data_IF_888418966196
#
_entry.id   IF_888418966196
#
_cell.length_a   1.000
_cell.length_b   1.000
_cell.length_c   1.000
_cell.angle_alpha   90.00
_cell.angle_beta   90.00
_cell.angle_gamma   90.00
#
_symmetry.space_group_name_H-M   'P 1'
#
loop_
_entity.id
_entity.type
_entity.pdbx_description
1 polymer ?
#
# COMPACT_ATOMS: atom_id res chain seq x y z
N UNK A 1 -0.61 -25.52 -26.97
CA UNK A 1 1.01 -25.02 -25.82
C UNK A 1 1.50 -23.91 -26.07
N UNK A 2 0.32 -23.55 -26.63
CA UNK A 2 1.04 -21.67 -26.85
C UNK A 2 1.16 -20.98 -25.40
N UNK A 3 1.97 -20.63 -24.99
CA UNK A 3 2.35 -19.72 -23.60
C UNK A 3 1.55 -19.98 -22.47
N UNK A 4 1.36 -21.02 -22.19
CA UNK A 4 0.51 -21.08 -20.82
C UNK A 4 1.00 -20.39 -19.76
N UNK A 5 2.88 -19.72 -19.25
CA UNK A 5 3.00 -18.87 -18.95
C UNK A 5 4.19 -18.38 -19.37
N UNK A 6 3.65 -16.87 -19.31
CA UNK A 6 4.62 -15.98 -20.26
C UNK A 6 5.06 -15.31 -18.51
N UNK A 7 6.23 -14.06 -18.99
CA UNK A 7 6.79 -13.48 -18.00
C UNK A 7 5.73 -12.32 -17.36
N UNK A 8 5.69 -12.10 -16.31
CA UNK A 8 4.48 -11.65 -16.04
C UNK A 8 4.21 -9.60 -16.59
N UNK A 9 3.10 -9.43 -16.75
CA UNK A 9 3.08 -7.97 -17.03
C UNK A 9 3.67 -7.12 -16.55
N UNK A 10 3.87 -5.76 -17.17
CA UNK A 10 4.55 -4.35 -16.53
C UNK A 10 4.11 -3.98 -14.91
N UNK A 11 2.38 -4.27 -15.49
CA UNK A 11 1.57 -3.77 -14.55
C UNK A 11 1.76 -4.70 -12.95
N UNK A 12 1.50 -6.08 -13.82
CA UNK A 12 1.73 -7.21 -12.26
C UNK A 12 3.42 -7.01 -11.88
N UNK A 13 4.19 -6.68 -12.48
CA UNK A 13 5.42 -6.09 -11.60
C UNK A 13 5.35 -5.10 -10.80
N UNK A 14 4.83 -3.70 -11.24
CA UNK A 14 4.28 -2.73 -10.15
C UNK A 14 3.56 -2.98 -9.29
N UNK A 15 2.67 -3.69 -9.44
CA UNK A 15 1.79 -4.18 -8.48
C UNK A 15 2.28 -4.79 -7.35
N UNK A 16 3.25 -5.77 -7.81
CA UNK A 16 3.97 -6.94 -6.68
C UNK A 16 4.73 -5.98 -5.93
N UNK A 17 5.18 -4.76 -6.86
CA UNK A 17 6.40 -3.52 -5.96
C UNK A 17 5.40 -2.73 -4.64
N UNK A 18 4.67 -2.51 -5.17
CA UNK A 18 3.32 -1.96 -4.06
C UNK A 18 2.80 -2.47 -3.16
N UNK A 19 2.61 -3.77 -3.42
CA UNK A 19 2.57 -4.84 -2.16
C UNK A 19 3.47 -5.24 -1.32
N UNK A 20 4.72 -5.52 -1.70
CA UNK A 20 6.23 -5.56 -1.02
C UNK A 20 6.81 -4.66 -0.22
N UNK A 21 6.64 -3.18 -0.92
CA UNK A 21 7.32 -2.33 -0.40
C UNK A 21 6.77 -1.39 1.16
N UNK A 22 5.27 -1.61 1.02
CA UNK A 22 5.13 -1.66 2.55
C UNK A 22 4.45 -2.64 3.58
N UNK A 23 4.69 -4.01 3.19
CA UNK A 23 4.17 -5.24 3.66
C UNK A 23 5.82 -5.84 4.09
N UNK A 24 7.12 -5.87 3.41
CA UNK A 24 8.59 -6.00 4.02
C UNK A 24 8.86 -5.15 5.25
N UNK A 25 8.99 -4.06 5.42
CA UNK A 25 9.19 -3.07 6.47
C UNK A 25 8.10 -3.65 7.98
N UNK A 26 6.97 -4.59 8.04
CA UNK A 26 6.26 -4.87 9.26
C UNK A 26 6.71 -5.87 9.70
N UNK A 27 7.16 -6.91 9.32
CA UNK A 27 7.68 -8.26 9.06
C UNK A 27 8.77 -8.05 10.73
N UNK A 28 9.02 -8.86 11.83
CA UNK A 28 9.68 -8.90 12.69
C UNK A 28 11.15 -8.87 12.47
N UNK A 29 12.17 -8.10 12.72
CA UNK A 29 13.19 -7.83 12.15
C UNK A 29 14.17 -9.10 12.40
N UNK A 30 15.19 -9.32 11.46
CA UNK A 30 15.65 -10.68 11.59
C UNK A 30 14.84 -12.26 11.55
N UNK A 31 14.11 -11.88 10.76
CA UNK A 31 13.22 -12.93 10.23
C UNK A 31 14.08 -13.34 9.38
N UNK A 32 14.82 -14.33 8.65
CA UNK A 32 15.00 -15.40 7.63
C UNK A 32 14.32 -15.96 7.11
N UNK A 33 13.36 -16.33 7.32
CA UNK A 33 12.37 -17.43 6.67
C UNK A 33 12.05 -16.90 5.18
N UNK A 34 11.84 -17.43 4.26
CA UNK A 34 11.15 -17.13 2.92
C UNK A 34 9.70 -17.15 3.26
N UNK A 35 9.39 -15.58 2.65
CA UNK A 35 7.60 -15.52 2.87
C UNK A 35 6.88 -15.32 1.42
N UNK A 36 6.23 -15.79 1.14
CA UNK A 36 5.69 -16.00 -0.12
C UNK A 36 4.45 -15.60 0.19
N UNK A 37 3.93 -14.24 -0.78
CA UNK A 37 2.83 -13.77 -1.03
C UNK A 37 2.20 -13.93 -3.03
N UNK A 38 1.01 -14.77 -2.72
CA UNK A 38 0.49 -15.30 -4.17
C UNK A 38 -0.75 -14.43 -4.27
N UNK A 39 -1.04 -13.51 -4.96
CA UNK A 39 -2.59 -12.73 -5.22
C UNK A 39 -2.63 -13.44 -6.43
N UNK A 40 -3.82 -13.71 -6.69
CA UNK A 40 -4.70 -14.19 -7.41
C UNK A 40 -5.71 -12.90 -8.16
N UNK A 41 -6.43 -12.19 -8.76
CA UNK A 41 -7.09 -11.30 -9.48
C UNK A 41 -8.08 -12.57 -10.39
N UNK A 42 -9.44 -12.85 -9.80
CA UNK A 42 -10.61 -13.89 -10.27
C UNK A 42 -11.02 -12.66 -10.49
N UNK A 43 -11.92 -12.08 -10.63
CA UNK A 43 -12.77 -11.04 -11.41
C UNK A 43 -11.92 -9.39 -11.08
N UNK A 44 -12.39 -8.88 -12.28
CA UNK A 44 -12.01 -6.96 -12.48
C UNK A 44 -13.10 -6.69 -13.17
N UNK A 45 -13.44 -5.65 -12.37
CA UNK A 45 -14.31 -4.66 -12.87
C UNK A 45 -13.19 -3.18 -13.83
N UNK A 46 -13.72 -3.21 -15.64
CA UNK A 46 -12.11 -2.85 -16.22
C UNK A 46 -12.00 -1.40 -15.92
N UNK A 47 -13.44 -0.76 -15.23
CA UNK A 47 -13.14 0.72 -14.38
C UNK A 47 -12.64 0.78 -13.53
N UNK A 48 -12.49 0.00 -12.43
CA UNK A 48 -11.82 -0.14 -11.27
C UNK A 48 -10.19 -0.45 -11.05
N UNK A 49 -9.94 0.52 -10.31
CA UNK A 49 -8.13 0.05 -10.16
C UNK A 49 -8.02 -1.28 -9.72
N UNK A 50 -7.55 -2.00 -9.33
CA UNK A 50 -6.57 -3.65 -8.48
C UNK A 50 -5.88 -3.22 -7.72
N UNK A 51 -4.61 -2.65 -8.19
CA UNK A 51 -3.95 -2.17 -7.34
C UNK A 51 -3.55 -2.07 -5.94
N UNK A 52 -4.43 -1.41 -5.26
CA UNK A 52 -4.73 -1.15 -4.02
C UNK A 52 -5.73 -2.05 -3.00
N UNK A 53 -6.77 -2.77 -3.99
CA UNK A 53 -6.86 -3.90 -3.21
C UNK A 53 -6.26 -5.05 -3.46
N UNK A 54 -5.30 -5.37 -4.05
CA UNK A 54 -4.03 -6.41 -4.04
C UNK A 54 -3.45 -5.95 -2.65
N UNK A 55 -2.61 -4.40 -2.38
CA UNK A 55 -1.97 -4.61 -1.41
C UNK A 55 -3.20 -4.85 -0.23
N UNK A 56 -4.47 -4.47 0.09
CA UNK A 56 -5.09 -4.33 1.21
C UNK A 56 -5.86 -6.14 1.26
N UNK A 57 -5.60 -7.14 0.05
CA UNK A 57 -5.80 -8.44 0.30
C UNK A 57 -4.84 -9.28 1.18
N UNK A 58 -3.42 -8.68 0.32
CA UNK A 58 -1.89 -9.26 0.74
C UNK A 58 -1.47 -9.04 2.02
N UNK A 59 -2.03 -7.55 2.58
CA UNK A 59 -1.74 -7.48 3.97
C UNK A 59 -2.65 -8.15 5.18
N UNK A 60 -3.82 -8.46 4.55
CA UNK A 60 -5.07 -9.25 5.54
C UNK A 60 -4.84 -10.90 5.25
N UNK A 61 -4.34 -11.04 4.29
CA UNK A 61 -4.10 -12.82 4.54
C UNK A 61 -2.92 -13.08 5.49
N UNK A 62 -1.57 -12.06 4.78
CA UNK A 62 -0.54 -12.08 6.17
C UNK A 62 -1.24 -11.99 7.49
N UNK A 63 -2.08 -11.28 7.49
CA UNK A 63 -2.41 -11.11 8.99
C UNK A 63 -2.77 -12.20 9.46
N UNK A 64 -3.73 -13.60 9.12
CA UNK A 64 -4.29 -14.26 9.28
C UNK A 64 -3.85 -15.42 9.04
N UNK A 65 -2.23 -15.26 9.12
CA UNK A 65 -1.66 -16.48 8.51
C UNK A 65 -0.49 -17.03 9.97
N UNK A 66 -0.80 -16.13 10.85
CA UNK A 66 0.31 -16.62 12.06
C UNK A 66 1.55 -16.14 11.96
N UNK A 67 1.98 -15.53 10.52
CA UNK A 67 3.37 -14.71 10.57
C UNK A 67 3.67 -13.67 11.76
N UNK A 68 4.97 -13.63 12.11
CA UNK A 68 4.93 -12.44 12.86
C UNK A 68 5.26 -11.37 12.23
N UNK A 69 3.91 -10.57 11.98
CA UNK A 69 3.64 -9.29 10.96
C UNK A 69 2.71 -8.17 12.13
N UNK A 70 3.58 -6.95 12.06
CA UNK A 70 3.32 -5.72 12.76
C UNK A 70 2.15 -4.95 12.55
N UNK A 71 1.28 -6.01 10.76
CA UNK A 71 0.51 -4.92 10.19
C UNK A 71 -0.59 -4.88 11.61
N UNK A 72 -2.30 -3.92 10.70
CA UNK A 72 -2.23 -4.25 9.17
C UNK A 72 -1.87 -2.80 8.87
N UNK A 73 -1.72 -3.67 7.11
CA UNK A 73 -1.84 -2.46 6.25
C UNK A 73 -2.23 -2.13 5.48
N UNK A 74 -2.99 -0.51 5.38
CA UNK A 74 -4.06 0.09 4.38
C UNK A 74 -3.17 0.62 2.94
N UNK A 75 -3.88 0.09 2.04
CA UNK A 75 -3.64 1.16 1.09
C UNK A 75 -4.80 1.87 0.01
N UNK A 76 -4.49 2.97 0.23
CA UNK A 76 -5.64 4.02 -0.78
C UNK A 76 -4.94 4.51 -2.09
N UNK A 77 -5.29 4.18 -3.10
CA UNK A 77 -5.08 4.99 -4.64
C UNK A 77 -6.19 6.67 -4.17
N UNK A 78 -5.19 7.94 -4.02
CA UNK A 78 -5.87 8.80 -4.11
C UNK A 78 -5.73 9.81 -5.76
N UNK A 79 -6.44 10.79 -5.96
CA UNK A 79 -6.26 11.24 -7.21
C UNK A 79 -6.82 12.99 -6.75
N UNK A 80 -6.60 13.93 -7.12
CA UNK A 80 -6.88 15.51 -7.26
C UNK A 80 -7.21 15.56 -8.45
N UNK A 81 -8.54 16.05 -8.69
CA UNK A 81 -9.63 15.61 -9.20
C UNK A 81 -10.35 17.57 -8.61
N UNK A 82 -10.59 18.16 -9.67
CA UNK A 82 -11.08 19.34 -9.92
C UNK A 82 -10.76 20.26 -7.98
N UNK A 83 -9.85 20.25 -7.84
CA UNK A 83 -8.92 20.21 -6.69
C UNK A 83 -9.44 20.08 -5.68
N UNK A 84 -10.19 18.69 -5.40
CA UNK A 84 -10.09 17.93 -4.42
C UNK A 84 -9.51 16.79 -4.37
N UNK A 85 -9.73 15.84 -3.49
CA UNK A 85 -8.93 14.57 -3.08
C UNK A 85 -10.10 13.67 -3.03
N UNK A 86 -9.72 12.72 -4.72
CA UNK A 86 -11.15 11.50 -4.73
C UNK A 86 -10.29 10.40 -3.98
N UNK A 87 -11.01 9.21 -3.34
CA UNK A 87 -10.14 8.43 -2.86
C UNK A 87 -10.99 7.29 -3.90
N UNK A 88 -10.01 6.31 -4.28
CA UNK A 88 -10.38 5.00 -5.07
C UNK A 88 -10.98 5.60 -6.40
N UNK A 89 -10.12 5.98 -6.85
CA UNK A 89 -10.64 6.99 -8.63
C UNK A 89 -10.75 5.83 -9.50
N UNK A 90 -11.61 5.63 -10.12
CA UNK A 90 -11.87 5.00 -11.06
C UNK A 90 -10.90 5.65 -12.53
N UNK A 91 -10.42 4.46 -13.74
CA UNK A 91 -10.09 4.71 -14.47
C UNK A 91 -10.46 6.12 -15.16
N UNK A 92 -11.41 6.41 -15.61
CA UNK A 92 -12.62 7.20 -16.38
C UNK A 92 -11.85 8.76 -15.42
N UNK A 93 -12.29 8.43 -13.67
CA UNK A 93 -11.81 10.06 -12.97
C UNK A 93 -10.18 10.37 -13.43
N UNK A 94 -9.10 9.21 -13.32
CA UNK A 94 -7.91 9.22 -13.77
C UNK A 94 -7.55 9.96 -14.93
N UNK A 95 -8.41 10.15 -15.87
CA UNK A 95 -8.39 11.06 -17.26
C UNK A 95 -8.42 12.62 -16.74
N UNK A 96 -8.89 12.96 -15.66
CA UNK A 96 -8.81 14.64 -15.85
C UNK A 96 -8.03 14.48 -14.55
N UNK A 97 -7.77 14.10 -13.45
CA UNK A 97 -6.85 14.30 -12.38
C UNK A 97 -5.27 15.03 -13.22
N UNK A 98 -5.01 15.66 -12.37
CA UNK A 98 -4.16 16.48 -12.20
C UNK A 98 -2.58 15.70 -11.50
N UNK A 99 -2.91 15.11 -10.55
CA UNK A 99 -2.22 14.13 -9.65
C UNK A 99 -2.82 12.89 -9.12
N UNK A 100 -1.98 11.66 -8.96
CA UNK A 100 -2.69 10.75 -7.92
C UNK A 100 -1.39 10.42 -7.01
N UNK A 101 -1.47 9.46 -6.38
CA UNK A 101 -1.09 8.70 -5.71
C UNK A 101 -1.53 7.55 -4.92
N UNK A 102 -0.17 6.27 -4.69
CA UNK A 102 -1.17 5.16 -3.84
C UNK A 102 -0.02 5.68 -2.62
N UNK A 103 -1.17 5.77 -1.43
CA UNK A 103 -0.26 5.82 -0.48
C UNK A 103 -0.43 4.73 0.69
N UNK A 104 0.24 3.79 1.28
CA UNK A 104 -0.09 2.75 2.73
C UNK A 104 0.58 3.20 3.57
N UNK A 105 -0.15 2.62 4.60
CA UNK A 105 0.69 3.16 6.44
C UNK A 105 -0.14 1.86 7.13
N UNK A 106 -0.38 1.94 8.27
CA UNK A 106 -0.63 1.55 9.17
C UNK A 106 -1.27 2.30 10.53
N UNK A 107 -1.55 1.97 10.97
CA UNK A 107 -2.13 2.70 12.49
C UNK A 107 -0.84 2.79 13.37
N UNK A 108 -0.79 4.04 13.84
CA UNK A 108 -0.12 3.96 15.07
C UNK A 108 -0.05 4.99 16.30
N UNK A 109 -0.49 4.16 17.44
CA UNK A 109 -1.12 5.43 18.65
C UNK A 109 -2.39 5.80 17.95
N UNK A 110 -2.82 7.35 17.70
CA UNK A 110 -3.68 8.05 17.40
C UNK A 110 -3.52 8.33 15.66
N UNK A 111 -2.73 7.97 15.41
CA UNK A 111 -2.43 8.67 13.94
C UNK A 111 -2.28 6.95 12.90
N UNK A 112 -1.92 7.78 11.64
CA UNK A 112 -1.45 6.89 10.98
C UNK A 112 -0.03 6.90 10.48
N UNK A 113 0.35 5.98 10.33
CA UNK A 113 1.94 6.40 10.16
C UNK A 113 2.38 5.44 8.58
N UNK A 114 2.49 6.68 7.57
CA UNK A 114 2.64 6.10 6.24
C UNK A 114 4.08 5.65 6.00
N UNK A 115 3.82 4.64 5.04
CA UNK A 115 4.90 3.97 4.91
C UNK A 115 5.26 3.73 3.43
N UNK A 116 4.41 3.68 2.77
CA UNK A 116 4.76 3.98 1.27
C UNK A 116 3.58 4.87 0.44
N UNK A 117 4.59 5.82 -0.23
CA UNK A 117 4.19 6.57 -1.38
C UNK A 117 4.78 6.46 -2.61
N UNK A 118 3.94 6.41 -3.68
CA UNK A 118 4.14 5.80 -5.27
C UNK A 118 3.03 7.08 -5.89
N UNK A 119 4.02 7.55 -6.39
CA UNK A 119 2.79 9.62 -6.57
C UNK A 119 3.17 9.43 -8.36
N UNK A 120 1.93 10.16 -9.36
CA UNK A 120 2.45 9.91 -10.69
C UNK A 120 1.55 11.59 -10.87
N UNK A 121 2.54 12.16 -11.77
CA UNK A 121 1.64 13.02 -12.33
C UNK A 121 1.27 12.99 -13.70
N UNK A 122 -0.04 13.06 -14.40
CA UNK A 122 -0.66 12.85 -15.31
C UNK A 122 0.21 13.54 -16.59
N UNK A 123 0.25 13.07 -18.01
CA UNK A 123 0.73 13.48 -19.41
C UNK A 123 0.14 14.81 -19.72
N UNK A 124 -1.05 14.94 -18.99
CA UNK A 124 -2.01 16.03 -19.69
C UNK A 124 -2.14 17.02 -18.38
N UNK A 125 -0.80 17.11 -17.02
CA UNK A 125 -1.20 17.95 -16.14
C UNK A 125 -0.33 19.11 -16.64
N UNK A 126 0.25 19.20 -17.02
CA UNK A 126 0.50 20.65 -17.84
C UNK A 126 -0.38 21.28 -18.61
N UNK A 127 -0.92 20.46 -19.63
CA UNK A 127 -2.08 21.39 -19.66
C UNK A 127 -3.79 22.07 -18.73
N UNK A 128 -3.63 20.86 -18.08
CA UNK A 128 -4.89 21.09 -16.80
C UNK A 128 -4.42 22.31 -15.91
N UNK A 129 -3.68 22.59 -15.90
CA UNK A 129 -2.80 23.57 -15.06
C UNK A 129 -2.91 25.18 -15.31
N UNK A 130 -2.06 24.98 -16.84
CA UNK A 130 -2.21 25.88 -17.87
C UNK A 130 -3.99 26.16 -18.34
N UNK A 131 -4.72 25.49 -17.91
CA UNK A 131 -5.91 25.69 -18.06
C UNK A 131 -7.02 25.87 -17.06
N UNK A 132 -6.17 26.33 -16.28
CA UNK A 132 -6.55 26.48 -14.19
C UNK A 132 -6.58 25.94 -13.45
N UNK A 133 -6.48 24.53 -13.51
CA UNK A 133 -6.91 23.58 -12.62
C UNK A 133 -5.69 24.20 -11.39
N UNK A 134 -5.47 23.57 -10.51
CA UNK A 134 -4.80 23.53 -8.97
C UNK A 134 -3.44 22.30 -9.35
N UNK A 135 -2.78 23.37 -9.41
CA UNK A 135 -1.33 23.16 -9.94
C UNK A 135 -0.90 21.84 -8.58
N UNK A 136 -0.40 20.76 -8.61
CA UNK A 136 -0.18 19.74 -7.22
C UNK A 136 1.44 20.29 -6.85
N UNK A 137 1.54 21.65 -5.96
CA UNK A 137 2.54 21.65 -4.96
C UNK A 137 2.89 20.93 -3.77
N UNK A 138 4.32 21.07 -3.06
CA UNK A 138 4.34 20.78 -1.99
C UNK A 138 3.32 20.34 -0.98
N UNK A 139 3.08 21.76 -1.04
CA UNK A 139 1.72 21.65 0.06
C UNK A 139 0.55 21.36 0.10
N UNK A 140 0.21 21.08 -1.36
CA UNK A 140 -1.33 19.91 -2.13
C UNK A 140 -0.99 18.75 -1.95
N UNK A 141 0.16 18.27 -2.40
CA UNK A 141 0.81 16.82 -1.98
C UNK A 141 0.69 16.76 -0.54
N UNK A 142 1.26 17.39 -0.06
CA UNK A 142 1.35 17.07 1.79
C UNK A 142 -0.81 16.96 2.51
N UNK A 143 -1.53 17.99 1.91
CA UNK A 143 -2.24 17.50 1.96
C UNK A 143 -3.43 16.57 1.77
N UNK A 144 -2.83 16.02 0.68
CA UNK A 144 -3.06 14.74 0.37
C UNK A 144 -2.75 13.69 0.92
N UNK A 145 -1.52 12.84 1.45
CA UNK A 145 -1.62 12.56 2.68
C UNK A 145 -1.78 12.28 3.36
N UNK A 146 -2.33 13.62 4.36
CA UNK A 146 -3.14 13.58 5.14
C UNK A 146 -4.90 13.49 4.84
N UNK A 147 -5.32 13.27 3.39
CA UNK A 147 -6.56 12.86 3.14
C UNK A 147 -6.54 11.72 2.73
N UNK A 148 -5.23 10.72 2.41
CA UNK A 148 -5.23 9.24 2.68
C UNK A 148 -5.38 8.79 3.76
N UNK A 149 -5.39 9.58 5.22
CA UNK A 149 -5.51 8.45 6.64
C UNK A 149 -6.69 8.05 6.86
N UNK A 150 -7.46 8.85 7.09
CA UNK A 150 -8.65 8.19 7.22
C UNK A 150 -9.56 7.11 6.34
N UNK A 151 -8.94 7.04 5.04
CA UNK A 151 -9.14 5.66 4.13
C UNK A 151 -8.28 4.70 4.72
N UNK A 152 -7.17 4.96 5.44
CA UNK A 152 -6.14 3.65 5.71
C UNK A 152 -6.53 2.95 6.89
N UNK A 153 -6.80 4.21 7.98
CA UNK A 153 -7.70 3.71 9.27
C UNK A 153 -8.59 2.68 8.89
N UNK A 154 -9.61 2.90 8.18
CA UNK A 154 -10.70 2.41 8.25
C UNK A 154 -10.17 1.19 7.49
N UNK A 155 -9.75 0.87 6.72
CA UNK A 155 -8.98 -0.68 6.20
C UNK A 155 -8.75 -0.98 6.99
N UNK A 156 -7.06 -0.65 8.24
CA UNK A 156 -7.00 -1.19 8.74
C UNK A 156 -7.79 -1.44 10.10
N UNK A 157 -8.70 -0.93 10.24
CA UNK A 157 -9.87 -1.43 11.07
C UNK A 157 -10.45 -2.61 10.80
N UNK A 158 -10.71 -2.52 9.85
CA UNK A 158 -11.65 -3.48 8.90
C UNK A 158 -10.80 -5.11 9.02
N UNK A 159 -9.36 -4.76 8.69
CA UNK A 159 -8.32 -5.97 8.67
C UNK A 159 -7.97 -6.77 10.19
N UNK A 160 -8.31 -5.69 10.79
CA UNK A 160 -8.16 -6.11 12.63
C UNK A 160 -9.37 -6.41 12.90
N UNK A 161 -10.86 -6.26 12.82
CA UNK A 161 -11.69 -7.03 12.81
C UNK A 161 -12.07 -8.45 12.59
N UNK A 162 -11.28 -8.44 11.15
CA UNK A 162 -11.42 -9.66 10.29
C UNK A 162 -9.88 -10.66 10.88
N UNK A 163 -8.87 -10.49 11.79
CA UNK A 163 -7.75 -10.83 12.34
C UNK A 163 -8.37 -11.40 13.57
N UNK A 164 -8.89 -10.60 14.24
CA UNK A 164 -10.04 -10.92 16.01
C UNK A 164 -10.80 -12.20 15.71
N UNK A 165 -11.48 -12.25 14.43
CA UNK A 165 -12.20 -13.13 14.21
C UNK A 165 -11.54 -14.57 13.28
N UNK A 166 -10.50 -14.28 12.97
CA UNK A 166 -10.18 -15.83 11.97
C UNK A 166 -8.55 -15.61 12.15
N UNK A 167 -7.72 -15.08 12.76
CA UNK A 167 -6.37 -15.09 13.30
C UNK A 167 -5.83 -16.48 13.36
N UNK A 168 -4.92 -17.03 12.77
CA UNK A 168 -4.45 -18.17 13.49
C UNK A 168 -3.47 -17.45 14.41
N UNK A 169 -3.36 -18.13 16.02
CA UNK A 169 -1.97 -18.02 16.41
C UNK A 169 -0.69 -17.56 15.88
N UNK A 170 -0.06 -16.79 16.29
CA UNK A 170 1.31 -16.30 15.75
C UNK A 170 2.58 -17.62 16.24
N UNK A 171 2.93 -17.58 15.37
CA UNK A 171 4.13 -18.78 15.29
C UNK A 171 4.91 -18.32 16.22
N UNK A 172 5.96 -19.32 17.11
CA UNK A 172 7.57 -18.42 17.01
C UNK A 172 8.05 -19.20 15.87
N UNK A 173 8.85 -18.23 15.43
CA UNK A 173 10.20 -18.07 14.61
C UNK A 173 11.57 -18.04 14.98
N UNK A 174 12.39 -18.43 14.46
CA UNK A 174 13.92 -17.86 14.66
C UNK A 174 14.06 -16.66 14.24
N UNK A 175 15.08 -16.09 15.12
CA UNK A 175 15.16 -14.08 14.67
C UNK A 175 16.73 -14.50 14.66
N UNK A 176 17.73 -13.74 13.44
CA UNK A 176 18.40 -13.84 13.63
C UNK A 176 18.94 -12.43 13.36
N UNK A 177 19.48 -11.57 14.30
CA UNK A 177 19.97 -10.40 14.33
C UNK A 177 21.32 -10.30 14.02
N UNK A 178 21.86 -9.45 13.64
CA UNK A 178 23.33 -9.33 12.99
C UNK A 178 23.98 -8.84 13.72
N UNK A 179 23.89 -8.21 14.83
CA UNK A 179 24.38 -7.45 16.21
C UNK A 179 23.65 -8.22 17.18
N UNK A 180 24.39 -7.62 18.43
CA UNK A 180 23.73 -7.87 19.54
C UNK A 180 23.15 -6.36 20.44
N UNK A 181 22.28 -6.14 21.34
CA UNK A 181 22.17 -4.89 21.87
C UNK A 181 22.84 -4.39 22.66
N UNK A 182 24.33 -4.90 23.15
CA UNK A 182 24.80 -4.27 23.44
C UNK A 182 26.35 -3.27 22.78
N UNK A 183 26.38 -4.20 21.13
CA UNK A 183 26.90 -3.84 19.97
C UNK A 183 26.42 -2.31 19.86
N UNK A 184 25.31 -2.72 19.78
CA UNK A 184 24.29 -1.32 19.06
C UNK A 184 24.05 -0.54 20.63
N UNK A 185 23.86 -0.22 21.27
CA UNK A 185 23.83 0.78 22.48
C UNK A 185 25.42 1.16 22.26
N UNK A 186 26.46 0.71 22.16
CA UNK A 186 27.86 1.13 22.37
C UNK A 186 28.28 2.41 20.81
N UNK A 187 27.18 2.09 19.93
CA UNK A 187 27.34 3.02 18.98
C UNK A 187 26.02 4.01 18.90
N UNK A 188 24.90 4.13 19.76
CA UNK A 188 23.85 5.31 19.82
C UNK A 188 24.48 5.95 21.04
#
# INVERSE_FOLDING_TARGET
>A
FFRREGRPTEDAILTCRLIDRPLRPTFKKGLRNEVQVVVTVMSLNPNDLYDVVAINGASASTQLSGLPFSGPVGGVRIALIDGQWVGFPTHEQLETAVFDMVVAGRIAGDDVAIMMVEAEATDKTIDLVAGGAQAPTEEIVGAGLEAAKPFIRALCDAQQELADAAAKPVADYPVFLEFEDDAYDAVE
#
